data_IF_208910246606
#
_entry.id   IF_208910246606
#
_cell.length_a   1.000
_cell.length_b   1.000
_cell.length_c   1.000
_cell.angle_alpha   90.00
_cell.angle_beta   90.00
_cell.angle_gamma   90.00
#
_symmetry.space_group_name_H-M   'P 1'
#
loop_
_entity.id
_entity.type
_entity.pdbx_description
1 polymer ?
#
# COMPACT_ATOMS: atom_id res chain seq x y z
N UNK A 1 -1.91 -3.35 -11.97
CA UNK A 1 -0.72 -3.33 -10.90
C UNK A 1 0.03 -2.43 -10.60
N UNK A 2 0.14 -1.96 -9.55
CA UNK A 2 0.64 -0.99 -9.20
C UNK A 2 2.23 -1.24 -8.21
N UNK A 3 3.09 -0.72 -7.87
CA UNK A 3 4.58 -1.26 -7.76
C UNK A 3 4.67 -0.03 -6.94
N UNK A 4 5.22 0.13 -5.61
CA UNK A 4 5.65 0.86 -4.64
C UNK A 4 6.62 0.72 -4.34
N UNK A 5 7.95 1.61 -3.80
CA UNK A 5 9.44 1.49 -3.16
C UNK A 5 9.96 2.71 -3.61
N UNK A 6 11.21 2.25 -3.60
CA UNK A 6 12.42 3.44 -3.90
C UNK A 6 12.41 3.75 -5.09
N UNK A 7 12.46 4.73 -5.62
CA UNK A 7 12.72 5.90 -6.50
C UNK A 7 13.34 4.73 -7.52
N UNK A 8 14.94 5.05 -7.35
CA UNK A 8 16.01 3.97 -8.01
C UNK A 8 15.18 2.82 -8.67
N UNK A 9 15.08 1.77 -8.14
CA UNK A 9 14.86 0.49 -7.89
C UNK A 9 13.64 0.41 -8.82
N UNK A 10 12.14 1.62 -8.77
CA UNK A 10 11.27 1.38 -9.71
C UNK A 10 11.55 1.76 -11.19
N UNK A 11 12.80 3.07 -10.67
CA UNK A 11 13.38 3.70 -12.56
C UNK A 11 13.71 2.60 -12.90
N UNK A 12 14.91 1.45 -12.71
CA UNK A 12 14.83 0.26 -13.18
C UNK A 12 13.95 -0.56 -13.94
N UNK A 13 12.86 -0.80 -13.01
CA UNK A 13 12.10 -2.08 -13.69
C UNK A 13 10.57 -1.27 -14.47
N UNK A 14 11.00 0.38 -14.25
CA UNK A 14 10.22 1.40 -15.62
C UNK A 14 10.79 0.95 -17.19
N UNK A 15 11.75 0.81 -16.93
CA UNK A 15 13.10 0.43 -17.82
C UNK A 15 13.16 -0.58 -18.83
N UNK A 16 12.97 -1.71 -17.81
CA UNK A 16 12.44 -2.96 -18.08
C UNK A 16 11.08 -3.18 -19.24
N UNK A 17 10.08 -2.90 -18.53
CA UNK A 17 9.30 -3.10 -18.40
C UNK A 17 8.23 -2.00 -19.94
N UNK A 18 9.15 -1.13 -20.17
CA UNK A 18 9.20 -0.42 -20.79
C UNK A 18 9.92 -0.75 -22.47
N UNK A 19 10.39 -1.83 -21.95
CA UNK A 19 11.71 -2.61 -23.43
C UNK A 19 10.92 -3.91 -23.83
N UNK A 20 9.88 -4.41 -22.62
CA UNK A 20 9.10 -5.17 -22.78
C UNK A 20 7.83 -4.67 -23.60
N UNK A 21 7.81 -3.69 -23.96
CA UNK A 21 6.38 -2.77 -24.59
C UNK A 21 5.27 -2.56 -23.33
N UNK A 22 5.64 -2.78 -22.20
CA UNK A 22 4.70 -2.86 -21.32
C UNK A 22 4.33 -0.84 -21.27
N UNK A 23 2.96 -0.70 -21.02
CA UNK A 23 2.55 0.86 -20.81
C UNK A 23 2.65 0.88 -19.14
N UNK A 24 4.07 2.00 -18.63
CA UNK A 24 4.28 2.38 -17.64
C UNK A 24 3.78 3.62 -17.21
N UNK A 25 3.06 4.09 -16.06
CA UNK A 25 2.61 5.70 -15.67
C UNK A 25 3.06 5.73 -14.40
N UNK A 26 4.54 6.58 -14.24
CA UNK A 26 3.84 7.64 -12.66
C UNK A 26 3.15 7.54 -11.94
N UNK A 27 2.61 7.65 -10.44
CA UNK A 27 1.26 8.50 -9.59
C UNK A 27 1.86 9.36 -9.53
N UNK A 28 1.37 10.54 -9.13
CA UNK A 28 1.93 12.04 -8.77
C UNK A 28 1.34 12.03 -7.11
N UNK A 29 2.07 10.83 -5.98
CA UNK A 29 1.91 11.50 -4.69
C UNK A 29 3.19 11.28 -4.19
N UNK A 30 2.93 12.20 -2.70
CA UNK A 30 3.95 12.42 -1.90
C UNK A 30 4.69 10.93 -1.52
N UNK A 31 4.31 10.18 -1.18
CA UNK A 31 4.86 8.80 -0.85
C UNK A 31 4.71 7.38 -1.48
N UNK A 32 6.01 6.79 -0.83
CA UNK A 32 5.64 5.29 -1.59
C UNK A 32 4.62 4.54 -0.37
N UNK A 33 3.27 5.09 -0.93
CA UNK A 33 2.64 3.84 -0.14
C UNK A 33 2.20 2.75 -0.16
N UNK A 34 2.10 1.70 0.66
CA UNK A 34 2.13 0.10 0.53
C UNK A 34 3.27 -0.86 0.48
N UNK A 35 4.63 0.35 0.72
CA UNK A 35 6.36 -0.08 0.72
C UNK A 35 6.35 -0.12 2.30
N UNK A 36 7.68 -1.00 2.68
CA UNK A 36 8.46 -0.33 3.54
C UNK A 36 9.04 0.96 3.75
N UNK A 37 9.24 1.82 2.98
CA UNK A 37 9.01 3.03 3.23
C UNK A 37 7.91 3.56 3.99
N UNK A 38 7.01 3.31 4.57
CA UNK A 38 6.40 3.46 5.40
C UNK A 38 6.18 2.93 6.73
N UNK A 39 7.45 1.87 7.33
CA UNK A 39 7.92 1.24 8.06
C UNK A 39 8.06 3.41 9.37
N UNK A 40 8.67 4.08 9.25
CA UNK A 40 9.14 5.26 10.27
C UNK A 40 7.76 5.60 10.74
N UNK A 41 6.68 5.34 10.05
CA UNK A 41 5.34 6.12 10.33
C UNK A 41 4.24 4.98 11.43
N UNK A 42 4.66 4.15 11.51
CA UNK A 42 4.10 2.82 11.62
C UNK A 42 3.77 3.28 13.58
N UNK A 43 5.01 3.45 13.90
CA UNK A 43 4.96 3.28 15.74
C UNK A 43 3.95 4.58 16.20
N UNK A 44 4.07 5.79 15.32
CA UNK A 44 3.16 6.58 16.23
C UNK A 44 1.67 6.22 15.69
N UNK A 45 1.59 6.20 14.14
CA UNK A 45 0.14 5.39 14.20
C UNK A 45 -0.21 4.83 14.73
N UNK A 46 0.57 4.12 15.12
CA UNK A 46 -0.22 2.66 16.17
C UNK A 46 -0.75 3.27 17.08
N UNK A 47 0.00 4.01 17.74
CA UNK A 47 -0.29 4.97 19.20
C UNK A 47 -1.51 5.64 18.85
N UNK A 48 -2.10 5.84 17.86
CA UNK A 48 -3.01 6.73 17.52
C UNK A 48 -4.25 5.34 17.67
N UNK A 49 -4.04 4.43 16.67
CA UNK A 49 -5.00 3.19 16.30
C UNK A 49 -5.41 2.83 17.55
N UNK A 50 -4.36 2.45 18.61
CA UNK A 50 -5.13 1.71 20.26
C UNK A 50 -5.99 2.61 20.81
N UNK A 51 -5.58 3.81 20.47
CA UNK A 51 -6.79 4.64 21.20
C UNK A 51 -8.02 4.35 20.63
N UNK A 52 -8.78 3.72 19.81
CA UNK A 52 -9.53 3.65 18.96
C UNK A 52 -10.64 2.16 19.90
N UNK A 53 -11.58 2.64 19.95
CA UNK A 53 -13.31 1.83 20.26
C UNK A 53 -13.32 0.52 18.82
N UNK A 54 -13.11 -0.56 18.76
CA UNK A 54 -13.24 -1.38 17.42
C UNK A 54 -14.78 -2.35 17.57
N UNK A 55 -15.43 -1.95 16.54
CA UNK A 55 -16.88 -2.35 17.02
C UNK A 55 -16.54 -3.67 15.39
N UNK A 56 -17.86 -4.97 15.73
CA UNK A 56 -17.67 -5.70 14.65
C UNK A 56 -18.63 -4.99 13.54
N UNK A 57 -18.57 -5.11 12.34
CA UNK A 57 -18.74 -4.31 11.35
C UNK A 57 -20.52 -5.22 11.22
N UNK A 58 -21.57 -4.37 11.40
CA UNK A 58 -22.86 -4.89 10.76
C UNK A 58 -22.92 -5.30 9.52
N UNK A 59 -22.18 -4.91 8.78
CA UNK A 59 -22.20 -5.74 7.20
C UNK A 59 -20.99 -6.27 6.60
N UNK A 60 -21.12 -7.01 5.96
CA UNK A 60 -19.75 -7.76 5.44
C UNK A 60 -18.92 -6.73 4.98
N UNK A 61 -17.86 -6.63 5.13
CA UNK A 61 -16.26 -6.06 4.61
C UNK A 61 -15.80 -6.95 4.02
N UNK A 62 -15.29 -6.66 3.26
CA UNK A 62 -14.31 -7.51 2.24
C UNK A 62 -12.75 -6.63 2.58
N UNK A 63 -11.85 -7.52 3.30
CA UNK A 63 -10.32 -7.27 3.47
C UNK A 63 -9.44 -6.36 2.41
N UNK A 64 -8.68 -5.66 2.31
CA UNK A 64 -7.90 -5.42 1.25
C UNK A 64 -6.51 -5.53 1.76
N UNK A 65 -6.67 -6.68 2.58
CA UNK A 65 -5.51 -7.27 3.13
C UNK A 65 -5.40 -8.75 2.34
N UNK A 66 -6.51 -9.30 2.91
CA UNK A 66 -6.63 -11.01 2.86
C UNK A 66 -7.45 -10.79 0.78
N UNK A 67 -8.28 -9.77 0.83
CA UNK A 67 -9.43 -10.36 -0.54
C UNK A 67 -9.95 -11.04 -0.19
N UNK A 68 -10.44 -11.81 1.36
CA UNK A 68 -11.75 -12.35 1.74
C UNK A 68 -12.64 -11.51 2.71
N UNK A 69 -13.88 -11.68 3.01
CA UNK A 69 -14.29 -11.22 4.12
C UNK A 69 -13.57 -11.07 5.62
N UNK A 70 -13.70 -10.21 5.94
CA UNK A 70 -13.26 -9.56 7.15
C UNK A 70 -13.40 -10.74 8.48
N UNK A 71 -12.93 -11.30 9.48
CA UNK A 71 -13.61 -11.66 10.25
C UNK A 71 -13.78 -10.54 11.52
N UNK A 72 -14.25 -10.53 12.48
CA UNK A 72 -14.58 -10.10 13.55
C UNK A 72 -13.75 -10.21 14.49
#
# INVERSE_FOLDING_TARGET
>A
MVLSGEREALEGLEQTFRGEGRKVRWLKVSHAFHSPLMEPVLHDFLKVARGLTYQDPQLPVVSNVTGELAES
#
